data_IF_835643478705
#
_entry.id   IF_835643478705
#
_cell.length_a   1.000
_cell.length_b   1.000
_cell.length_c   1.000
_cell.angle_alpha   90.00
_cell.angle_beta   90.00
_cell.angle_gamma   90.00
#
_symmetry.space_group_name_H-M   'P 1'
#
loop_
_entity.id
_entity.type
_entity.pdbx_description
1 polymer ?
#
# COMPACT_ATOMS: atom_id res chain seq x y z
N UNK A 1 13.64 -3.78 15.18
CA UNK A 1 12.56 -3.65 14.08
C UNK A 1 11.59 -3.13 14.57
N UNK A 2 10.47 -2.17 14.27
CA UNK A 2 9.61 -1.84 14.86
C UNK A 2 7.90 -1.37 14.28
N UNK A 3 6.93 -2.19 13.93
CA UNK A 3 5.70 -2.24 13.74
C UNK A 3 4.43 -0.93 14.72
N UNK A 4 3.72 -0.21 14.31
CA UNK A 4 2.90 0.34 14.44
C UNK A 4 1.64 0.54 13.81
N UNK A 5 0.05 0.34 14.27
CA UNK A 5 -0.66 0.25 13.67
C UNK A 5 -1.40 1.67 13.33
N UNK A 6 -1.60 2.80 12.87
CA UNK A 6 -2.43 3.70 13.04
C UNK A 6 -3.88 3.91 11.58
N UNK A 7 -4.26 4.71 12.39
CA UNK A 7 -5.66 5.08 11.18
C UNK A 7 -4.71 6.25 9.93
N UNK A 8 -5.15 5.36 8.54
CA UNK A 8 -4.70 6.69 7.30
C UNK A 8 -5.02 8.06 7.62
N UNK A 9 -5.97 8.86 8.33
CA UNK A 9 -5.70 9.95 8.57
C UNK A 9 -4.59 10.71 9.75
N UNK A 10 -4.36 9.96 10.23
CA UNK A 10 -3.36 9.76 11.54
C UNK A 10 -1.87 10.17 10.88
N UNK A 11 -2.03 8.84 9.38
CA UNK A 11 -0.43 8.61 8.86
C UNK A 11 -0.75 9.67 8.00
N UNK A 12 -1.35 10.60 7.38
CA UNK A 12 -1.37 11.67 6.76
C UNK A 12 -1.00 12.84 7.17
N UNK A 13 -1.71 13.22 8.42
CA UNK A 13 -1.35 14.13 9.08
C UNK A 13 0.32 14.45 9.56
N UNK A 14 0.96 12.78 9.93
CA UNK A 14 2.29 12.70 10.25
C UNK A 14 3.26 12.85 8.84
N UNK A 15 2.75 12.71 8.01
CA UNK A 15 3.42 12.55 6.34
C UNK A 15 3.48 14.03 5.70
N UNK A 16 2.27 14.07 5.95
CA UNK A 16 1.73 15.49 5.38
C UNK A 16 2.36 16.85 6.27
N UNK A 17 2.36 16.48 7.32
CA UNK A 17 2.92 17.40 8.32
C UNK A 17 4.68 18.35 8.08
N UNK A 18 4.88 17.69 7.41
CA UNK A 18 6.60 18.14 6.51
C UNK A 18 6.64 18.50 5.74
N UNK A 19 5.36 18.70 4.53
CA UNK A 19 5.63 19.09 3.41
C UNK A 19 4.74 20.89 3.45
N UNK A 20 4.57 21.09 4.56
CA UNK A 20 4.29 22.51 4.05
C UNK A 20 5.14 24.02 3.82
N UNK A 21 6.20 23.71 3.73
CA UNK A 21 7.24 24.37 2.74
C UNK A 21 8.08 23.72 1.47
N UNK A 22 7.70 24.67 0.37
CA UNK A 22 8.66 23.98 -0.91
C UNK A 22 7.96 23.22 -1.85
N UNK A 23 7.74 23.74 -3.22
CA UNK A 23 7.34 22.64 -4.54
C UNK A 23 5.99 22.20 -4.47
N UNK A 24 4.82 23.36 -4.89
CA UNK A 24 4.94 24.19 -6.21
C UNK A 24 4.95 23.58 -7.12
N UNK A 25 3.58 23.70 -7.59
CA UNK A 25 2.31 23.66 -8.77
C UNK A 25 2.60 22.52 -9.63
N UNK A 26 1.65 21.53 -10.12
CA UNK A 26 0.99 21.53 -11.37
C UNK A 26 -0.21 20.29 -11.09
N UNK A 27 -1.42 21.38 -11.56
CA UNK A 27 -2.43 21.14 -11.92
C UNK A 27 -3.29 21.55 -12.99
N UNK A 28 -2.27 20.62 -14.12
CA UNK A 28 -2.67 20.63 -15.85
C UNK A 28 -2.82 19.19 -15.73
N UNK A 29 -3.59 18.29 -16.42
CA UNK A 29 -4.52 18.94 -17.57
C UNK A 29 -4.29 18.02 -18.66
N UNK A 30 -4.97 17.02 -18.96
CA UNK A 30 -4.96 15.72 -20.42
C UNK A 30 -6.56 15.70 -20.40
N UNK A 31 -7.30 16.26 -21.00
CA UNK A 31 -8.67 15.59 -21.70
C UNK A 31 -8.52 15.53 -23.09
N UNK A 32 -8.07 15.22 -24.23
CA UNK A 32 -7.92 14.83 -25.03
C UNK A 32 -8.50 13.46 -25.79
N UNK A 33 -9.80 13.70 -26.47
CA UNK A 33 -10.52 12.63 -27.72
C UNK A 33 -10.00 11.16 -28.02
N UNK A 34 -10.76 10.39 -28.01
CA UNK A 34 -10.42 9.04 -28.61
C UNK A 34 -12.20 8.26 -28.42
N UNK A 35 -12.63 8.33 -29.24
CA UNK A 35 -14.28 7.29 -29.37
C UNK A 35 -13.68 6.58 -29.63
N UNK A 36 -14.01 5.23 -28.94
CA UNK A 36 -14.13 3.92 -29.66
C UNK A 36 -14.97 3.09 -28.69
N UNK A 37 -16.10 2.59 -29.29
CA UNK A 37 -17.22 1.12 -29.05
C UNK A 37 -17.35 1.09 -27.73
N UNK A 38 -18.76 0.84 -27.40
CA UNK A 38 -19.42 -0.01 -26.51
C UNK A 38 -18.93 -1.12 -26.38
N UNK A 39 -18.34 -1.82 -25.56
CA UNK A 39 -18.52 -3.32 -25.63
C UNK A 39 -19.88 -3.97 -24.32
N UNK A 40 -20.61 -4.83 -25.26
CA UNK A 40 -21.69 -5.06 -24.02
C UNK A 40 -21.39 -6.34 -23.65
N UNK A 41 -20.98 -5.97 -22.43
CA UNK A 41 -20.38 -7.23 -21.20
C UNK A 41 -21.23 -7.67 -20.41
N UNK A 42 -22.44 -8.54 -20.23
CA UNK A 42 -22.86 -9.14 -19.17
C UNK A 42 -22.43 -8.71 -17.98
N UNK A 43 -23.75 -8.00 -17.09
CA UNK A 43 -23.43 -7.30 -16.16
C UNK A 43 -23.79 -8.34 -14.74
N UNK A 44 -22.26 -9.52 -14.49
CA UNK A 44 -22.68 -10.13 -13.59
C UNK A 44 -22.60 -9.26 -11.94
N UNK A 45 -24.01 -9.69 -11.49
CA UNK A 45 -24.21 -8.73 -10.33
C UNK A 45 -23.01 -8.65 -9.38
N UNK A 46 -23.04 -7.61 -9.16
CA UNK A 46 -22.03 -7.00 -7.65
C UNK A 46 -22.17 -7.80 -6.72
N UNK A 47 -20.84 -8.48 -6.70
CA UNK A 47 -20.83 -9.23 -5.01
C UNK A 47 -21.29 -8.48 -4.32
N UNK A 48 -22.28 -8.62 -3.17
CA UNK A 48 -22.58 -7.86 -2.20
C UNK A 48 -21.34 -7.35 -1.25
N UNK A 49 -20.85 -6.46 -1.48
CA UNK A 49 -20.15 -5.38 -0.46
C UNK A 49 -20.16 -5.85 0.94
N UNK A 50 -19.58 -7.25 1.39
CA UNK A 50 -19.30 -7.13 2.60
C UNK A 50 -18.90 -5.68 3.32
N UNK A 51 -19.98 -5.04 4.26
CA UNK A 51 -19.75 -4.46 5.28
C UNK A 51 -18.35 -4.48 6.18
N UNK A 52 -16.76 -4.40 5.68
CA UNK A 52 -16.09 -4.04 6.11
C UNK A 52 -16.02 -2.66 6.71
N UNK A 53 -15.57 -3.13 8.41
CA UNK A 53 -15.45 -2.06 8.93
C UNK A 53 -14.45 -0.69 7.76
N UNK A 54 -15.43 0.69 7.53
CA UNK A 54 -14.57 1.68 6.93
C UNK A 54 -13.35 2.52 7.70
N UNK A 55 -12.83 1.83 8.10
CA UNK A 55 -11.52 2.35 8.91
C UNK A 55 -10.38 1.93 8.15
N UNK A 56 -9.58 2.75 7.15
CA UNK A 56 -8.81 2.53 6.69
C UNK A 56 -7.39 2.36 7.49
N UNK A 57 -6.73 0.95 8.24
CA UNK A 57 -5.55 0.69 8.90
C UNK A 57 -4.36 1.00 7.89
N UNK A 58 -3.33 1.67 8.32
CA UNK A 58 -2.08 1.80 7.96
C UNK A 58 -0.75 1.29 8.89
N UNK A 59 0.23 0.44 8.46
CA UNK A 59 0.75 0.22 9.39
C UNK A 59 2.17 0.51 8.56
N UNK A 60 2.75 1.50 10.20
CA UNK A 60 4.54 1.74 9.98
C UNK A 60 5.50 0.91 10.46
N UNK A 61 5.95 0.78 9.62
CA UNK A 61 7.61 0.21 9.66
C UNK A 61 8.71 0.20 9.36
N UNK A 62 9.03 0.14 10.66
CA UNK A 62 10.65 0.92 10.11
C UNK A 62 11.91 -0.15 11.02
N UNK A 63 13.13 -0.08 10.25
CA UNK A 63 14.19 -0.85 10.41
C UNK A 63 15.50 0.36 9.85
N UNK A 64 16.10 0.61 11.31
CA UNK A 64 17.43 1.69 11.26
C UNK A 64 18.59 0.53 10.38
N UNK A 65 18.57 -0.43 10.36
CA UNK A 65 20.04 -0.45 9.90
C UNK A 65 19.50 -0.93 8.26
N UNK A 66 18.60 -0.69 7.60
CA UNK A 66 18.27 -1.30 6.40
C UNK A 66 19.25 -0.84 5.46
N UNK A 67 20.05 0.40 5.72
CA UNK A 67 20.80 1.18 4.71
C UNK A 67 22.63 1.15 5.28
N UNK A 68 23.06 0.40 3.99
CA UNK A 68 24.36 0.36 4.13
C UNK A 68 25.10 1.01 3.75
N UNK A 69 25.45 2.27 4.08
CA UNK A 69 25.67 3.68 2.95
C UNK A 69 24.49 3.51 2.22
N UNK A 70 24.78 4.01 0.94
CA UNK A 70 24.06 4.10 0.03
C UNK A 70 23.10 2.74 -0.45
N UNK A 71 23.70 1.60 -0.17
CA UNK A 71 22.37 0.66 -0.48
C UNK A 71 21.62 0.01 -0.24
N UNK A 72 20.71 -0.50 -0.27
CA UNK A 72 19.64 -1.22 0.78
C UNK A 72 20.02 -2.42 0.74
N UNK A 73 19.65 -3.15 2.47
CA UNK A 73 20.01 -4.77 2.50
C UNK A 73 18.64 -5.17 2.37
N UNK A 74 18.69 -5.77 1.17
CA UNK A 74 17.30 -6.48 0.66
C UNK A 74 16.47 -7.83 1.09
N UNK A 75 17.21 -8.40 1.88
CA UNK A 75 17.09 -8.93 3.05
C UNK A 75 15.99 -8.55 3.94
N UNK A 76 16.56 -7.41 4.62
CA UNK A 76 15.91 -6.51 5.40
C UNK A 76 14.97 -5.78 5.12
N UNK A 77 14.72 -5.13 3.96
CA UNK A 77 13.29 -4.92 3.13
C UNK A 77 12.22 -5.98 3.50
N UNK A 78 12.43 -7.28 2.34
CA UNK A 78 12.05 -8.26 2.47
C UNK A 78 11.02 -8.85 3.73
N UNK A 79 12.29 -8.80 4.98
CA UNK A 79 11.69 -8.95 6.00
C UNK A 79 11.05 -7.91 6.94
N UNK A 80 11.10 -6.82 6.44
CA UNK A 80 10.58 -5.41 7.20
C UNK A 80 8.94 -5.66 6.63
N UNK A 81 8.79 -5.49 5.35
CA UNK A 81 7.48 -5.32 4.37
C UNK A 81 6.80 -6.80 4.81
N UNK A 82 7.77 -8.49 4.92
CA UNK A 82 6.49 -9.27 5.64
C UNK A 82 6.13 -9.39 6.93
N UNK A 83 6.94 -8.42 7.58
CA UNK A 83 6.39 -8.51 9.19
C UNK A 83 5.32 -7.51 9.25
N UNK A 84 5.63 -6.30 8.66
CA UNK A 84 4.40 -4.83 8.01
C UNK A 84 2.90 -5.78 7.36
N UNK A 85 3.09 -6.51 7.06
CA UNK A 85 2.11 -7.71 6.28
C UNK A 85 1.26 -8.32 7.17
N UNK A 86 2.16 -8.84 7.79
CA UNK A 86 1.61 -9.93 8.98
C UNK A 86 0.91 -8.99 10.10
N UNK A 87 1.66 -7.99 10.03
CA UNK A 87 1.01 -7.03 11.13
C UNK A 87 -0.32 -6.49 11.02
N UNK A 88 0.16 -5.86 9.08
CA UNK A 88 -1.32 -5.44 8.63
C UNK A 88 -2.93 -6.58 8.90
N UNK A 89 -2.38 -7.69 8.53
CA UNK A 89 -3.51 -8.64 8.48
C UNK A 89 -3.82 -9.30 10.31
N UNK A 90 -3.06 -9.05 10.77
CA UNK A 90 -3.17 -9.72 12.03
C UNK A 90 -3.07 -10.81 12.19
N UNK A 91 -2.62 -12.08 11.17
CA UNK A 91 -1.69 -13.31 11.23
C UNK A 91 -0.60 -13.26 11.40
N UNK A 92 0.24 -14.71 11.56
CA UNK A 92 1.11 -14.94 12.64
C UNK A 92 2.08 -15.61 11.33
N UNK A 93 1.65 -16.02 10.14
CA UNK A 93 2.29 -16.66 9.18
C UNK A 93 2.60 -15.60 8.12
N UNK A 94 3.45 -15.84 7.13
CA UNK A 94 3.19 -15.04 5.58
C UNK A 94 2.12 -15.56 4.84
N UNK A 95 1.98 -17.04 4.62
CA UNK A 95 0.59 -16.98 3.60
C UNK A 95 -0.42 -16.47 4.21
N UNK A 96 -0.77 -17.07 5.45
CA UNK A 96 -2.01 -16.37 6.09
C UNK A 96 -2.52 -15.21 5.57
N UNK A 97 -1.28 -14.48 5.98
CA UNK A 97 -1.14 -12.89 5.76
C UNK A 97 -1.51 -12.27 4.44
N UNK A 98 -0.78 -13.16 3.46
CA UNK A 98 -1.03 -12.76 2.11
C UNK A 98 -2.55 -13.11 1.82
N UNK A 99 -2.92 -14.44 2.07
CA UNK A 99 -4.14 -14.81 1.89
C UNK A 99 -4.86 -13.99 2.37
N UNK A 100 -5.09 -12.98 2.84
CA UNK A 100 -6.11 -11.90 3.41
C UNK A 100 -6.66 -11.06 2.21
N UNK A 101 -5.43 -10.89 1.46
CA UNK A 101 -5.68 -10.02 0.10
C UNK A 101 -5.68 -10.09 -1.04
N UNK A 102 -5.09 -11.63 -1.67
CA UNK A 102 -5.24 -11.95 -2.55
C UNK A 102 -4.79 -13.91 -2.44
N UNK A 103 -5.96 -14.17 -3.89
CA UNK A 103 -6.13 -15.61 -3.68
C UNK A 103 -4.34 -16.75 -4.63
N UNK A 104 -5.03 -17.51 -4.12
CA UNK A 104 -3.43 -17.96 -4.47
C UNK A 104 -3.27 -18.31 -5.83
N UNK A 105 -4.16 -18.27 -6.85
CA UNK A 105 -4.18 -18.10 -8.32
C UNK A 105 -3.63 -17.35 -8.92
N UNK A 106 -3.48 -15.85 -7.98
CA UNK A 106 -3.33 -14.83 -8.37
C UNK A 106 -1.77 -14.12 -8.91
N UNK A 107 -1.61 -13.08 -9.66
CA UNK A 107 0.22 -13.49 -9.98
C UNK A 107 -0.01 -11.74 -9.67
N UNK A 108 0.58 -11.04 -8.74
CA UNK A 108 0.91 -9.89 -7.72
C UNK A 108 2.52 -9.32 -7.87
N UNK A 109 2.42 -8.10 -8.53
CA UNK A 109 3.59 -7.09 -8.23
C UNK A 109 3.49 -6.56 -7.64
N UNK A 110 4.50 -6.30 -5.71
CA UNK A 110 4.97 -5.39 -5.05
C UNK A 110 6.11 -4.71 -5.13
N UNK A 111 5.27 -2.82 -5.63
CA UNK A 111 6.74 -2.15 -5.53
C UNK A 111 6.34 -1.48 -3.91
N UNK A 112 8.03 -1.41 -3.84
CA UNK A 112 8.17 -0.86 -2.68
C UNK A 112 9.54 0.60 -2.70
N UNK A 113 8.58 1.34 -2.57
CA UNK A 113 9.42 3.06 -1.88
C UNK A 113 10.46 2.64 -0.64
N UNK A 114 11.62 2.56 -0.35
CA UNK A 114 12.34 2.79 0.93
C UNK A 114 12.67 4.32 0.72
N UNK A 115 12.31 4.91 2.00
CA UNK A 115 12.92 6.36 2.72
C UNK A 115 13.62 6.16 3.49
N UNK A 116 15.08 7.10 3.54
CA UNK A 116 15.60 7.14 4.39
C UNK A 116 14.59 8.05 5.58
#
# INVERSE_FOLDING_TARGET
MHTRKESRRQFLRTAGGVAAGALGASIIGCNAGGKAQQASANMQKPATQSKRPSHSTVVVARDPGMWKGETLDAARVQALLMNAVRELSGETSDAGAWGRYFRATDRVAVKVNCLA
#
